data_IF_853309527169
#
_entry.id   IF_853309527169
#
_cell.length_a   1.000
_cell.length_b   1.000
_cell.length_c   1.000
_cell.angle_alpha   90.00
_cell.angle_beta   90.00
_cell.angle_gamma   90.00
#
_symmetry.space_group_name_H-M   'P 1'
#
loop_
_entity.id
_entity.type
_entity.pdbx_description
1 polymer ?
#
# COMPACT_ATOMS: atom_id res chain seq x y z
N UNK A 1 21.90 -65.04 41.02
CA UNK A 1 22.50 -64.16 40.16
C UNK A 1 21.17 -62.99 39.66
N UNK A 2 21.12 -61.55 39.49
CA UNK A 2 20.26 -60.50 39.73
C UNK A 2 20.25 -60.25 38.24
N UNK A 3 19.04 -60.13 37.40
CA UNK A 3 19.33 -59.64 35.80
C UNK A 3 19.80 -58.24 35.73
N UNK A 4 20.76 -57.49 35.51
CA UNK A 4 21.14 -56.42 35.26
C UNK A 4 19.87 -55.56 33.95
N UNK A 5 19.52 -54.35 34.65
CA UNK A 5 18.95 -54.01 33.34
C UNK A 5 19.40 -52.93 32.27
N UNK A 6 19.40 -53.30 31.26
CA UNK A 6 19.46 -53.00 29.83
C UNK A 6 19.27 -51.34 30.00
N UNK A 7 20.10 -50.59 29.78
CA UNK A 7 19.72 -49.39 29.64
C UNK A 7 19.96 -49.08 27.99
N UNK A 8 18.11 -48.85 27.50
CA UNK A 8 18.16 -48.11 26.41
C UNK A 8 18.53 -46.83 25.72
N UNK A 9 20.04 -46.58 25.34
CA UNK A 9 20.11 -45.12 25.88
C UNK A 9 20.61 -45.05 24.24
N UNK A 10 20.19 -46.10 23.49
CA UNK A 10 20.62 -45.70 22.06
C UNK A 10 19.57 -44.57 21.52
N UNK A 11 19.81 -43.98 20.46
CA UNK A 11 18.51 -42.78 20.00
C UNK A 11 18.01 -43.81 18.86
N UNK A 12 16.62 -43.53 19.30
CA UNK A 12 15.96 -44.55 18.26
C UNK A 12 15.57 -44.01 16.98
N UNK A 13 15.46 -45.00 15.71
CA UNK A 13 15.63 -43.84 14.42
C UNK A 13 14.11 -43.36 14.58
N UNK A 14 13.31 -43.69 15.63
CA UNK A 14 11.95 -42.59 15.61
C UNK A 14 11.92 -41.87 16.21
N UNK A 15 13.29 -41.70 17.80
CA UNK A 15 13.45 -40.46 18.49
C UNK A 15 13.98 -39.24 17.28
N UNK A 16 14.86 -39.65 16.22
CA UNK A 16 15.53 -38.92 15.09
C UNK A 16 14.94 -38.02 14.40
N UNK A 17 13.50 -38.79 13.76
CA UNK A 17 12.65 -38.23 12.98
C UNK A 17 11.66 -37.61 13.57
N UNK A 18 11.35 -38.13 15.01
CA UNK A 18 10.74 -36.78 16.01
C UNK A 18 11.25 -35.78 16.00
N UNK A 19 12.31 -35.36 16.31
CA UNK A 19 13.59 -34.67 16.80
C UNK A 19 13.29 -33.61 15.46
N UNK A 20 13.73 -34.07 14.81
CA UNK A 20 13.62 -33.79 13.29
C UNK A 20 12.35 -32.78 12.59
N UNK A 21 11.21 -33.44 12.71
CA UNK A 21 9.97 -32.89 12.75
C UNK A 21 9.68 -32.25 13.21
N UNK A 22 9.92 -32.13 14.76
CA UNK A 22 9.69 -30.81 15.61
C UNK A 22 10.69 -29.57 15.70
N UNK A 23 11.92 -29.89 14.98
CA UNK A 23 12.63 -28.60 14.42
C UNK A 23 12.17 -27.80 13.41
N UNK A 24 11.61 -28.88 12.00
CA UNK A 24 11.22 -28.10 11.00
C UNK A 24 9.98 -27.62 11.36
N UNK A 25 8.83 -27.90 12.45
CA UNK A 25 7.81 -27.52 13.13
C UNK A 25 8.12 -26.23 13.56
N UNK A 26 9.36 -25.94 13.82
CA UNK A 26 9.81 -24.55 14.93
C UNK A 26 10.81 -23.73 14.13
N UNK A 27 11.34 -23.96 12.83
CA UNK A 27 11.21 -23.41 11.65
C UNK A 27 9.93 -22.83 11.11
N UNK A 28 9.32 -23.08 10.62
CA UNK A 28 7.87 -22.49 9.95
C UNK A 28 7.51 -21.84 11.23
N UNK A 29 7.21 -22.33 12.10
CA UNK A 29 6.68 -21.16 13.29
C UNK A 29 6.95 -20.13 13.53
N UNK A 30 8.59 -20.29 13.50
CA UNK A 30 9.62 -18.91 13.48
C UNK A 30 9.23 -17.75 12.19
N UNK A 31 9.14 -18.35 10.99
CA UNK A 31 8.80 -17.96 9.52
C UNK A 31 7.90 -16.92 9.71
N UNK A 32 7.20 -17.77 10.35
CA UNK A 32 5.05 -17.28 10.22
C UNK A 32 5.45 -16.08 11.08
N UNK A 33 5.91 -16.26 12.43
CA UNK A 33 5.84 -14.85 13.42
C UNK A 33 6.97 -13.78 13.29
N UNK A 34 8.13 -14.21 12.08
CA UNK A 34 8.96 -12.98 11.75
C UNK A 34 8.02 -12.47 10.94
N UNK A 35 7.26 -13.06 9.64
CA UNK A 35 6.45 -12.50 8.77
C UNK A 35 5.18 -11.55 9.14
N UNK A 36 4.43 -12.12 10.80
CA UNK A 36 3.62 -11.61 10.99
C UNK A 36 4.18 -9.91 11.83
N UNK A 37 5.25 -10.38 12.38
CA UNK A 37 6.01 -8.94 13.14
C UNK A 37 6.43 -7.86 11.53
N UNK A 38 6.33 -8.25 10.35
CA UNK A 38 7.27 -7.42 9.42
C UNK A 38 5.53 -7.13 9.18
N UNK A 39 4.90 -7.63 8.99
CA UNK A 39 3.42 -7.17 7.98
C UNK A 39 2.56 -5.97 9.66
N UNK A 40 2.64 -6.70 10.37
CA UNK A 40 2.53 -6.11 11.86
C UNK A 40 2.52 -4.70 11.73
N UNK A 41 4.35 -4.53 12.04
CA UNK A 41 5.37 -3.16 11.63
C UNK A 41 5.25 -2.79 10.41
N UNK A 42 4.56 -3.24 9.36
CA UNK A 42 4.59 -2.39 7.83
C UNK A 42 2.98 -1.63 7.78
N UNK A 43 1.88 -2.06 8.27
CA UNK A 43 0.45 -2.15 8.56
C UNK A 43 0.55 -1.00 9.51
N UNK A 44 0.96 -0.72 10.86
CA UNK A 44 1.34 0.05 11.43
C UNK A 44 1.90 1.27 11.02
N UNK A 45 2.90 1.26 10.43
CA UNK A 45 3.76 2.20 10.07
C UNK A 45 3.22 3.17 9.15
N UNK A 46 2.28 2.31 7.87
CA UNK A 46 2.13 2.15 6.57
C UNK A 46 0.74 2.92 7.23
N UNK A 47 -0.31 2.66 8.31
CA UNK A 47 -1.52 2.76 8.88
C UNK A 47 -1.27 3.88 9.48
N UNK A 48 -0.30 4.36 10.45
CA UNK A 48 -0.15 5.99 10.98
C UNK A 48 0.62 7.07 9.56
N UNK A 49 1.62 6.29 8.56
CA UNK A 49 1.21 7.50 7.50
C UNK A 49 0.20 7.76 6.34
N UNK A 50 -0.45 7.05 6.31
CA UNK A 50 -2.00 7.15 5.45
C UNK A 50 -2.50 7.91 6.66
N UNK A 51 -2.84 7.29 7.69
CA UNK A 51 -3.84 8.37 8.41
C UNK A 51 -3.28 10.23 8.26
N UNK A 52 -1.69 10.34 8.89
CA UNK A 52 -1.13 11.82 8.84
C UNK A 52 -1.27 11.97 7.38
N UNK A 53 -1.36 11.45 6.09
CA UNK A 53 -1.27 11.93 4.30
C UNK A 53 -2.58 12.27 4.83
N UNK A 54 -3.69 11.30 5.11
CA UNK A 54 -5.38 12.00 5.21
C UNK A 54 -5.85 13.14 6.04
N UNK A 55 -5.07 13.34 7.17
CA UNK A 55 -5.42 14.77 7.87
C UNK A 55 -4.61 15.93 7.32
N UNK A 56 -3.35 15.71 6.63
CA UNK A 56 -2.73 16.44 5.90
C UNK A 56 -3.08 17.62 4.53
N UNK A 57 -4.16 16.39 4.12
CA UNK A 57 -5.03 16.24 3.11
C UNK A 57 -6.54 17.52 3.32
N UNK A 58 -6.80 16.84 4.38
CA UNK A 58 -7.81 17.15 4.65
C UNK A 58 -7.66 18.81 5.38
N UNK A 59 -6.45 19.16 5.81
CA UNK A 59 -5.72 20.47 6.41
C UNK A 59 -5.18 21.41 4.82
N UNK A 60 -5.34 20.92 4.06
CA UNK A 60 -4.59 21.38 2.84
C UNK A 60 -5.90 22.21 2.35
N UNK A 61 -7.09 20.91 2.08
CA UNK A 61 -8.15 21.05 1.64
C UNK A 61 -9.34 22.22 2.47
N UNK A 62 -9.12 22.33 3.79
CA UNK A 62 -9.34 23.38 4.72
C UNK A 62 -8.77 24.88 4.08
N UNK A 63 -7.58 24.57 4.59
CA UNK A 63 -6.22 25.96 4.18
C UNK A 63 -6.98 26.74 2.40
N UNK A 64 -6.99 25.87 1.86
CA UNK A 64 -7.13 26.10 -0.04
C UNK A 64 -9.04 26.69 0.42
N UNK A 65 -10.00 26.39 0.83
CA UNK A 65 -10.93 26.93 1.14
C UNK A 65 -10.55 28.83 1.76
N UNK A 66 -9.62 28.65 2.82
CA UNK A 66 -9.70 29.84 3.59
C UNK A 66 -8.10 30.89 3.09
N UNK A 67 -7.58 29.92 1.98
CA UNK A 67 -6.96 30.95 1.11
C UNK A 67 -7.73 31.53 0.26
N UNK A 68 -8.79 30.82 -0.65
CA UNK A 68 -9.60 31.65 -1.51
C UNK A 68 -9.73 32.61 -0.73
N UNK A 69 -10.50 32.45 0.20
CA UNK A 69 -11.26 33.75 1.06
C UNK A 69 -10.40 34.96 1.27
N UNK A 70 -8.94 34.44 1.92
CA UNK A 70 -7.79 35.67 2.11
C UNK A 70 -7.37 36.40 0.63
N UNK A 71 -7.98 35.82 -0.38
CA UNK A 71 -7.14 35.99 -1.77
C UNK A 71 -8.21 37.21 -2.25
N UNK A 72 -9.44 36.56 -2.11
CA UNK A 72 -10.67 37.52 -2.75
C UNK A 72 -10.34 38.79 -1.65
N UNK A 73 -10.21 38.52 -0.31
CA UNK A 73 -9.98 39.92 -0.02
C UNK A 73 -9.09 40.72 -0.01
N UNK A 74 -7.86 40.02 -0.01
CA UNK A 74 -6.70 40.99 -0.68
C UNK A 74 -6.70 41.93 -2.20
N UNK A 75 -7.47 40.92 -3.16
CA UNK A 75 -7.78 41.53 -4.31
C UNK A 75 -9.04 42.96 -4.14
N UNK A 76 -10.47 42.27 -3.16
CA UNK A 76 -10.95 43.83 -2.95
C UNK A 76 -10.47 44.81 -2.41
N UNK A 77 -9.59 44.30 -1.68
CA UNK A 77 -8.68 45.40 -0.52
C UNK A 77 -7.47 46.68 -1.94
N UNK A 78 -7.17 46.03 -2.71
CA UNK A 78 -6.98 46.88 -4.15
C UNK A 78 -8.11 47.66 -4.82
N UNK A 79 -9.34 48.08 -4.26
CA UNK A 79 -10.37 48.68 -4.71
C UNK A 79 -11.30 48.18 -5.95
N UNK A 80 -10.93 46.83 -5.96
CA UNK A 80 -12.31 45.47 -6.63
C UNK A 80 -13.69 45.29 -6.26
N UNK A 81 -14.70 45.14 -6.63
CA UNK A 81 -15.72 44.98 -6.03
C UNK A 81 -15.21 43.21 -5.42
N UNK A 82 -15.98 43.17 -4.21
CA UNK A 82 -15.92 41.47 -3.74
C UNK A 82 -16.56 40.58 -4.64
N UNK A 83 -17.21 40.36 -5.62
CA UNK A 83 -18.14 39.67 -6.44
C UNK A 83 -17.11 39.00 -7.83
N UNK A 84 -16.18 40.58 -8.41
CA UNK A 84 -15.26 40.71 -8.78
C UNK A 84 -14.32 39.83 -8.43
N UNK A 85 -13.61 40.09 -7.43
CA UNK A 85 -12.43 39.58 -6.33
C UNK A 85 -12.89 37.87 -6.72
N UNK A 86 -13.82 37.62 -5.41
CA UNK A 86 -14.12 36.07 -5.67
C UNK A 86 -14.00 35.33 -7.46
N UNK A 87 -14.97 35.62 -8.82
CA UNK A 87 -15.14 35.41 -9.79
C UNK A 87 -13.47 34.97 -10.42
N UNK A 88 -12.47 35.87 -10.09
CA UNK A 88 -11.22 35.97 -10.18
C UNK A 88 -10.30 34.76 -9.51
N UNK A 89 -11.02 34.29 -8.38
CA UNK A 89 -9.97 33.32 -7.65
C UNK A 89 -10.69 32.36 -8.19
N UNK A 90 -12.04 32.31 -8.67
CA UNK A 90 -12.84 30.76 -9.13
C UNK A 90 -12.09 30.53 -10.54
N UNK A 91 -12.30 31.62 -11.42
CA UNK A 91 -11.16 31.40 -12.79
C UNK A 91 -9.97 30.69 -12.79
N UNK A 92 -9.13 31.48 -11.74
CA UNK A 92 -8.41 30.83 -11.19
C UNK A 92 -7.91 29.51 -11.16
N UNK A 93 -8.64 28.53 -9.84
CA UNK A 93 -8.74 27.12 -9.65
C UNK A 93 -9.50 26.66 -11.31
N UNK A 94 -10.30 27.27 -11.80
CA UNK A 94 -10.94 26.44 -13.07
C UNK A 94 -9.69 26.26 -13.96
N UNK A 95 -9.00 27.49 -14.27
CA UNK A 95 -8.04 27.52 -15.31
C UNK A 95 -6.74 26.05 -14.52
N UNK A 96 -6.75 26.35 -13.33
CA UNK A 96 -5.47 25.25 -12.71
C UNK A 96 -5.93 23.85 -12.78
N UNK A 97 -7.14 23.68 -12.57
CA UNK A 97 -8.11 22.07 -12.38
C UNK A 97 -8.22 21.98 -14.25
N UNK A 98 -8.35 22.28 -15.32
CA UNK A 98 -8.29 22.22 -16.70
C UNK A 98 -7.07 21.46 -16.68
N UNK A 99 -5.51 22.44 -16.82
CA UNK A 99 -4.28 22.18 -16.83
C UNK A 99 -3.94 20.53 -16.32
N UNK A 100 -4.28 20.61 -14.68
CA UNK A 100 -3.80 19.05 -14.14
C UNK A 100 -4.74 18.17 -14.87
N UNK A 101 -6.01 18.25 -15.15
CA UNK A 101 -7.06 17.63 -15.64
C UNK A 101 -6.37 16.88 -16.90
N UNK A 102 -5.97 18.09 -18.15
CA UNK A 102 -5.03 17.98 -19.32
C UNK A 102 -3.80 16.82 -19.03
N UNK A 103 -3.16 16.96 -18.19
CA UNK A 103 -1.92 16.62 -17.80
C UNK A 103 -2.16 15.37 -17.81
N UNK A 104 -2.79 15.21 -16.58
CA UNK A 104 -3.36 13.68 -15.59
C UNK A 104 -3.81 12.71 -17.37
N UNK A 105 -4.84 13.38 -17.61
CA UNK A 105 -5.11 12.69 -19.33
C UNK A 105 -4.03 12.42 -20.03
N UNK A 106 -3.13 13.18 -20.39
CA UNK A 106 -2.33 12.47 -21.10
C UNK A 106 -1.47 11.78 -21.10
N UNK A 107 -0.95 11.87 -19.25
CA UNK A 107 -0.24 10.94 -18.40
C UNK A 107 -0.76 9.17 -18.65
N UNK A 108 -2.36 9.66 -18.33
CA UNK A 108 -2.99 7.83 -18.66
C UNK A 108 -2.78 7.73 -19.58
N UNK A 109 -3.06 8.47 -20.60
CA UNK A 109 -3.02 7.77 -21.92
C UNK A 109 -1.53 7.45 -22.59
N UNK A 110 -0.47 7.63 -21.86
CA UNK A 110 0.25 7.13 -22.10
C UNK A 110 1.11 5.84 -20.69
N UNK A 111 0.18 5.52 -20.46
CA UNK A 111 0.46 4.81 -19.31
C UNK A 111 -0.08 3.11 -20.38
N UNK A 112 0.95 2.76 -21.46
CA UNK A 112 -0.07 1.36 -21.65
C UNK A 112 -0.06 0.59 -20.52
N UNK A 113 -1.15 -0.26 -20.23
CA UNK A 113 -1.57 -1.27 -19.25
C UNK A 113 -0.36 -2.29 -19.69
N UNK A 114 0.01 -3.03 -18.20
CA UNK A 114 1.16 -4.19 -18.45
C UNK A 114 0.65 -5.41 -19.50
N UNK A 115 1.10 -4.92 -20.77
CA UNK A 115 0.69 -5.82 -22.34
C UNK A 115 1.48 -7.26 -21.49
N UNK A 116 2.39 -7.17 -20.94
CA UNK A 116 3.34 -8.43 -21.05
C UNK A 116 2.79 -9.66 -20.06
N UNK A 117 2.46 -8.79 -18.48
CA UNK A 117 1.05 -9.78 -17.43
C UNK A 117 -0.14 -9.73 -18.18
N UNK A 118 -0.42 -9.76 -19.23
CA UNK A 118 -2.03 -9.68 -19.27
C UNK A 118 -1.84 -11.03 -20.93
N UNK A 119 -0.43 -10.65 -21.70
CA UNK A 119 0.31 -12.09 -22.51
C UNK A 119 0.79 -12.54 -21.47
N UNK A 120 1.18 -12.81 -20.40
CA UNK A 120 1.54 -13.82 -19.82
C UNK A 120 0.58 -14.89 -19.40
N UNK A 121 -0.47 -13.87 -18.42
CA UNK A 121 -1.90 -14.71 -17.71
C UNK A 121 -2.85 -15.09 -19.20
N UNK A 122 -2.68 -14.64 -20.17
CA UNK A 122 -3.75 -15.54 -21.39
C UNK A 122 -2.70 -16.67 -21.43
N UNK A 123 -0.97 -16.45 -21.92
CA UNK A 123 -0.55 -18.01 -22.55
C UNK A 123 -0.43 -19.27 -20.94
N UNK A 124 -0.65 -18.11 -19.82
CA UNK A 124 -1.13 -19.57 -19.11
C UNK A 124 -2.59 -20.03 -18.70
N UNK A 125 -3.18 -18.94 -19.06
CA UNK A 125 -4.95 -19.47 -19.62
C UNK A 125 -4.90 -20.88 -20.67
N UNK A 126 -4.43 -20.51 -21.92
CA UNK A 126 -4.35 -21.06 -22.79
C UNK A 126 -3.65 -22.41 -22.88
N UNK A 127 -2.24 -22.59 -21.93
CA UNK A 127 -1.89 -23.60 -21.58
C UNK A 127 -2.45 -24.42 -20.76
N UNK A 128 -3.39 -24.28 -19.99
CA UNK A 128 -3.86 -24.89 -19.10
C UNK A 128 -5.67 -25.59 -20.21
N UNK A 129 -6.28 -24.74 -20.79
CA UNK A 129 -7.21 -25.13 -21.19
C UNK A 129 -6.63 -26.16 -22.61
N UNK A 130 -5.99 -25.93 -22.66
CA UNK A 130 -5.44 -26.84 -24.01
C UNK A 130 -4.90 -28.24 -23.28
N UNK A 131 -5.17 -28.63 -22.17
CA UNK A 131 -4.22 -29.76 -21.58
C UNK A 131 -5.59 -30.55 -20.67
N UNK A 132 -7.08 -29.55 -21.04
CA UNK A 132 -8.55 -30.22 -20.58
C UNK A 132 -9.23 -30.89 -21.69
#
# INVERSE_FOLDING_TARGET
MAPEPVKDDDPTIGKLVSDASRDISTLISKEIQLLKSELTFSVKTGGIGAALFAVAAFLLLVSLILFSITVAFFIHWAGLDLHWSFLIVTGFYVLVAVILALVGWVKVKKVKGPERSIHQAQETKAALTKRS
#
